data_IF_530399080858
#
_entry.id   IF_530399080858
#
_cell.length_a   1.000
_cell.length_b   1.000
_cell.length_c   1.000
_cell.angle_alpha   90.00
_cell.angle_beta   90.00
_cell.angle_gamma   90.00
#
_symmetry.space_group_name_H-M   'P 1'
#
loop_
_entity.id
_entity.type
_entity.pdbx_description
1 polymer ?
#
# COMPACT_ATOMS: atom_id res chain seq x y z
N UNK A 1 53.00 -24.70 -42.04
CA UNK A 1 51.94 -25.54 -41.07
C UNK A 1 52.11 -25.63 -39.77
N UNK A 2 51.26 -24.88 -38.81
CA UNK A 2 51.02 -24.15 -37.11
C UNK A 2 49.50 -24.06 -37.29
N UNK A 3 49.28 -25.02 -36.50
CA UNK A 3 47.64 -25.55 -35.90
C UNK A 3 47.64 -24.04 -35.20
N UNK A 4 46.66 -23.55 -35.09
CA UNK A 4 45.86 -22.46 -33.74
C UNK A 4 44.81 -23.34 -33.46
N UNK A 5 45.28 -23.47 -32.09
CA UNK A 5 44.22 -24.37 -30.83
C UNK A 5 43.06 -23.09 -30.68
N UNK A 6 42.51 -23.02 -31.26
CA UNK A 6 40.81 -21.89 -30.31
C UNK A 6 40.69 -22.53 -29.41
N UNK A 7 40.73 -22.21 -27.83
CA UNK A 7 40.40 -23.02 -26.73
C UNK A 7 39.26 -22.19 -26.65
N UNK A 8 38.18 -22.77 -26.69
CA UNK A 8 36.74 -22.42 -26.36
C UNK A 8 35.98 -22.36 -24.91
N UNK A 9 36.32 -21.22 -24.53
CA UNK A 9 35.69 -20.75 -23.30
C UNK A 9 34.72 -21.12 -23.30
N UNK A 10 34.28 -22.06 -21.94
CA UNK A 10 32.55 -22.73 -22.25
C UNK A 10 32.20 -21.43 -21.18
N UNK A 11 31.50 -20.81 -21.98
CA UNK A 11 30.42 -19.89 -20.92
C UNK A 11 29.47 -20.95 -19.82
N UNK A 12 29.82 -20.97 -18.73
CA UNK A 12 29.03 -21.52 -17.87
C UNK A 12 28.07 -20.42 -18.04
N UNK A 13 26.18 -21.03 -17.78
CA UNK A 13 25.01 -20.36 -17.84
C UNK A 13 25.35 -20.58 -15.95
N UNK A 14 25.43 -19.33 -14.83
CA UNK A 14 24.89 -19.36 -13.95
C UNK A 14 23.57 -19.25 -14.00
N UNK A 15 23.49 -20.62 -13.07
CA UNK A 15 22.02 -21.20 -12.60
C UNK A 15 21.67 -20.10 -11.84
N UNK A 16 20.46 -19.09 -12.40
CA UNK A 16 19.53 -18.26 -11.56
C UNK A 16 18.86 -18.93 -10.45
N UNK A 17 19.35 -19.39 -9.26
CA UNK A 17 18.86 -19.92 -8.22
C UNK A 17 18.37 -18.14 -7.07
N UNK A 18 17.62 -18.09 -7.31
CA UNK A 18 16.98 -17.43 -5.75
C UNK A 18 17.47 -16.40 -5.36
N UNK A 19 18.46 -15.44 -5.32
CA UNK A 19 18.88 -14.06 -5.15
C UNK A 19 18.06 -13.34 -5.29
N UNK A 20 17.75 -12.42 -4.63
CA UNK A 20 16.73 -11.62 -4.99
C UNK A 20 17.57 -10.29 -5.10
N UNK A 21 17.23 -9.68 -7.07
CA UNK A 21 17.70 -8.76 -7.40
C UNK A 21 18.56 -7.75 -6.55
N UNK A 22 19.22 -7.36 -6.61
CA UNK A 22 20.31 -6.20 -5.80
C UNK A 22 19.31 -5.06 -5.91
N UNK A 23 18.17 -4.61 -6.55
CA UNK A 23 17.13 -3.60 -7.05
C UNK A 23 16.31 -3.96 -5.62
N UNK A 24 15.53 -5.30 -5.92
CA UNK A 24 14.97 -5.82 -5.01
C UNK A 24 15.42 -5.90 -3.60
N UNK A 25 16.51 -5.84 -3.15
CA UNK A 25 17.68 -5.84 -1.82
C UNK A 25 16.92 -4.75 -1.66
N UNK A 26 17.72 -3.28 -2.10
CA UNK A 26 17.66 -2.23 -2.02
C UNK A 26 16.20 -1.92 -1.39
N UNK A 27 15.11 -2.10 -2.57
CA UNK A 27 14.05 -1.73 -1.72
C UNK A 27 13.19 -2.72 -0.66
N UNK A 28 13.85 -3.71 0.03
CA UNK A 28 13.26 -4.17 0.94
C UNK A 28 14.22 -3.57 2.33
N UNK A 29 15.13 -3.22 1.66
CA UNK A 29 16.20 -2.56 2.50
C UNK A 29 15.71 -1.16 3.17
N UNK A 30 15.07 -0.25 2.28
CA UNK A 30 14.58 1.17 2.29
C UNK A 30 13.18 0.66 3.26
N UNK A 31 12.09 -0.26 2.95
CA UNK A 31 11.25 -0.45 3.49
C UNK A 31 11.23 -0.59 5.08
N UNK A 32 12.83 -1.38 5.01
CA UNK A 32 12.69 -1.84 6.72
C UNK A 32 13.13 -0.16 7.41
N UNK A 33 13.93 0.35 6.50
CA UNK A 33 14.73 1.67 7.55
C UNK A 33 13.46 2.55 7.37
N UNK A 34 12.51 2.70 6.27
CA UNK A 34 11.42 3.44 6.62
C UNK A 34 10.30 3.31 7.71
N UNK A 35 10.07 1.71 7.53
CA UNK A 35 9.24 1.35 9.13
C UNK A 35 10.30 2.00 10.40
N UNK A 36 11.30 2.55 10.79
CA UNK A 36 12.09 2.43 11.97
C UNK A 36 12.00 3.72 11.54
N UNK A 37 12.42 5.00 10.97
CA UNK A 37 12.53 6.20 10.88
C UNK A 37 11.58 7.26 10.38
N UNK A 38 10.76 6.49 9.15
CA UNK A 38 9.99 7.21 8.73
C UNK A 38 10.66 7.65 7.32
N UNK A 39 9.94 7.81 6.06
CA UNK A 39 10.88 8.54 5.32
C UNK A 39 11.57 9.76 4.55
N UNK A 40 11.04 10.58 5.97
CA UNK A 40 11.58 12.02 6.05
C UNK A 40 12.86 12.12 6.64
N UNK A 41 12.77 11.18 7.42
CA UNK A 41 14.18 11.08 8.57
C UNK A 41 15.37 9.78 8.53
N UNK A 42 14.52 9.06 7.06
CA UNK A 42 15.72 8.21 6.64
C UNK A 42 16.74 8.52 5.20
N UNK A 43 18.09 7.93 5.94
CA UNK A 43 19.12 8.39 4.94
C UNK A 43 19.93 7.06 4.09
N UNK A 44 20.17 7.46 2.78
CA UNK A 44 20.37 6.84 1.64
C UNK A 44 21.60 5.79 2.36
N UNK A 45 22.85 6.31 3.16
CA UNK A 45 23.64 5.62 3.87
C UNK A 45 23.16 4.36 4.86
N UNK A 46 22.16 4.77 5.12
CA UNK A 46 21.27 3.75 6.40
C UNK A 46 21.09 2.57 5.67
N UNK A 47 20.24 2.93 4.38
CA UNK A 47 19.56 1.85 3.41
C UNK A 47 20.58 1.58 2.80
N UNK A 48 21.78 2.10 1.72
CA UNK A 48 23.15 1.02 1.29
C UNK A 48 23.77 0.16 1.94
N UNK A 49 23.76 0.37 3.43
CA UNK A 49 24.15 -0.56 4.22
C UNK A 49 23.25 -1.54 4.76
N UNK A 50 22.26 -1.12 4.94
CA UNK A 50 20.74 -2.48 5.46
C UNK A 50 20.65 -3.55 4.19
N UNK A 51 21.34 -2.76 2.90
CA UNK A 51 21.22 -3.38 1.91
C UNK A 51 22.14 -4.78 1.09
N UNK A 52 23.07 -4.38 2.04
CA UNK A 52 24.52 -4.89 1.55
C UNK A 52 25.28 -4.19 0.24
N UNK A 53 25.09 -2.77 0.15
CA UNK A 53 25.38 -2.01 -1.26
C UNK A 53 26.61 -1.14 -0.58
N UNK A 54 26.96 -0.21 -1.60
CA UNK A 54 27.17 0.87 -1.90
C UNK A 54 26.62 1.85 -1.41
N UNK A 55 26.83 3.00 -1.34
CA UNK A 55 25.98 4.02 -1.74
C UNK A 55 25.39 4.65 -3.49
N UNK A 56 27.03 4.44 -4.00
CA UNK A 56 26.82 4.12 -5.43
C UNK A 56 26.03 3.48 -6.51
N UNK A 57 26.09 2.19 -5.82
CA UNK A 57 25.06 1.56 -6.42
C UNK A 57 23.69 1.45 -6.00
N UNK A 58 23.85 1.96 -4.92
CA UNK A 58 22.01 2.34 -4.85
C UNK A 58 21.47 4.10 -5.44
N UNK A 59 22.79 4.62 -5.68
CA UNK A 59 22.09 6.02 -7.23
C UNK A 59 22.44 5.66 -7.93
N UNK A 60 22.56 4.67 -8.69
CA UNK A 60 22.76 4.03 -10.15
C UNK A 60 21.28 3.44 -10.02
N UNK A 61 21.03 2.39 -9.28
CA UNK A 61 19.40 2.15 -9.20
C UNK A 61 18.39 2.92 -9.22
N UNK A 62 18.53 3.90 -8.54
CA UNK A 62 17.20 4.86 -7.93
C UNK A 62 17.48 6.11 -8.20
N UNK A 63 18.75 6.37 -8.14
CA UNK A 63 19.32 7.99 -8.22
C UNK A 63 18.54 9.01 -6.96
N UNK A 64 17.98 9.51 -6.64
CA UNK A 64 17.00 9.97 -5.79
C UNK A 64 16.48 9.21 -4.12
N UNK A 65 16.61 9.64 -2.91
CA UNK A 65 16.08 9.16 -2.35
C UNK A 65 14.47 9.80 -2.24
N UNK A 66 13.85 10.29 -2.92
CA UNK A 66 12.62 10.37 -3.24
C UNK A 66 12.55 9.62 -4.25
N UNK A 67 13.02 9.40 -5.75
CA UNK A 67 12.52 8.24 -6.53
C UNK A 67 12.44 7.03 -5.62
N UNK A 68 13.62 6.48 -4.69
CA UNK A 68 13.40 4.92 -4.12
C UNK A 68 12.21 5.46 -3.51
N UNK A 69 11.74 5.96 -2.62
CA UNK A 69 10.50 6.42 -1.83
C UNK A 69 9.47 5.98 -2.72
N UNK A 70 9.32 6.91 -4.15
CA UNK A 70 8.67 6.11 -4.46
C UNK A 70 8.25 4.95 -5.32
N UNK A 71 9.09 4.04 -5.63
CA UNK A 71 9.73 2.90 -6.25
C UNK A 71 9.26 2.16 -5.29
N UNK A 72 9.31 2.13 -3.27
CA UNK A 72 8.72 1.34 -2.39
C UNK A 72 7.27 1.39 -2.30
N UNK A 73 7.06 2.72 -2.73
CA UNK A 73 5.18 3.23 -2.65
C UNK A 73 4.54 1.89 -3.72
N UNK A 74 5.27 2.06 -4.90
CA UNK A 74 4.34 1.82 -5.71
C UNK A 74 4.97 0.30 -6.24
N UNK A 75 6.06 -0.22 -5.45
CA UNK A 75 5.99 -1.59 -5.38
C UNK A 75 4.61 -2.24 -4.19
N UNK A 76 4.40 -1.51 -2.85
CA UNK A 76 3.59 -1.91 -2.03
C UNK A 76 1.88 -1.79 -2.73
N UNK A 77 1.82 -0.55 -2.99
CA UNK A 77 0.05 -0.44 -4.07
C UNK A 77 -0.18 -1.16 -4.89
N UNK A 78 1.27 -1.39 -5.80
CA UNK A 78 1.14 -2.26 -6.82
C UNK A 78 0.36 -4.19 -6.80
N UNK A 79 0.84 -4.14 -5.22
CA UNK A 79 1.10 -5.56 -4.61
C UNK A 79 -0.17 -5.80 -4.01
N UNK A 80 -0.99 -4.72 -3.47
CA UNK A 80 -2.35 -4.31 -2.59
C UNK A 80 -3.49 -4.41 -3.40
N UNK A 81 -2.78 -3.36 -4.34
CA UNK A 81 -4.67 -2.91 -5.08
C UNK A 81 -5.34 -4.15 -5.64
N UNK A 82 -4.99 -4.59 -6.59
CA UNK A 82 -5.48 -5.72 -7.09
C UNK A 82 -6.55 -6.45 -6.31
N UNK A 83 -5.52 -6.90 -4.77
CA UNK A 83 -6.85 -7.48 -3.97
C UNK A 83 -8.24 -6.81 -3.52
N UNK A 84 -8.09 -5.20 -3.13
CA UNK A 84 -8.90 -4.37 -3.18
C UNK A 84 -9.60 -4.11 -4.52
N UNK A 85 -9.44 -4.25 -5.44
CA UNK A 85 -10.14 -4.37 -7.01
C UNK A 85 -11.16 -5.38 -7.11
N UNK A 86 -10.48 -6.67 -6.94
CA UNK A 86 -10.73 -7.92 -6.63
C UNK A 86 -12.23 -7.84 -6.06
N UNK A 87 -11.89 -7.17 -4.63
CA UNK A 87 -13.06 -7.20 -3.46
C UNK A 87 -14.14 -6.28 -4.13
N UNK A 88 -14.00 -5.16 -4.78
CA UNK A 88 -14.95 -4.31 -4.70
C UNK A 88 -15.80 -4.26 -6.20
N UNK A 89 -14.98 -5.39 -7.24
CA UNK A 89 -15.41 -5.71 -8.41
C UNK A 89 -16.27 -7.08 -8.56
N UNK A 90 -16.26 -8.00 -7.43
CA UNK A 90 -17.10 -9.20 -7.34
C UNK A 90 -18.55 -8.73 -7.11
N UNK A 91 -19.21 -9.71 -8.11
CA UNK A 91 -20.64 -9.19 -7.99
C UNK A 91 -21.75 -9.93 -6.95
N UNK A 92 -20.90 -11.49 -6.67
CA UNK A 92 -21.09 -12.39 -5.63
C UNK A 92 -20.91 -11.92 -4.45
N UNK A 93 -20.57 -10.75 -3.86
CA UNK A 93 -19.24 -10.19 -2.19
C UNK A 93 -21.15 -9.01 -2.24
N UNK A 94 -21.65 -9.57 -1.14
CA UNK A 94 -22.64 -8.30 -0.75
C UNK A 94 -22.32 -6.96 -0.55
N UNK A 95 -22.64 -6.08 -0.36
CA UNK A 95 -22.32 -4.59 0.40
C UNK A 95 -21.17 -4.62 1.78
N UNK A 96 -22.02 -5.82 2.68
CA UNK A 96 -21.76 -6.08 3.86
C UNK A 96 -20.17 -6.81 4.01
N UNK A 97 -20.11 -7.78 3.40
CA UNK A 97 -19.57 -8.70 2.94
C UNK A 97 -17.87 -7.51 2.57
N UNK A 98 -18.09 -6.57 1.45
CA UNK A 98 -17.23 -5.83 0.99
C UNK A 98 -16.65 -5.15 1.70
N UNK A 99 -17.58 -4.36 2.43
CA UNK A 99 -16.86 -3.12 4.01
C UNK A 99 -16.04 -4.24 4.76
N UNK A 100 -16.59 -5.04 5.11
CA UNK A 100 -15.62 -5.92 6.13
C UNK A 100 -14.33 -6.22 5.53
N UNK A 101 -14.20 -6.92 4.22
CA UNK A 101 -13.08 -7.60 4.12
C UNK A 101 -12.01 -6.27 3.56
N UNK A 102 -12.43 -5.67 3.34
CA UNK A 102 -11.92 -3.40 2.66
C UNK A 102 -11.33 -3.37 3.93
N UNK A 103 -11.82 -3.30 5.05
CA UNK A 103 -11.94 -2.62 5.99
C UNK A 103 -10.18 -3.10 6.74
N UNK A 104 -10.73 -4.96 7.21
CA UNK A 104 -9.67 -6.03 7.40
C UNK A 104 -8.25 -5.57 6.45
N UNK A 105 -8.88 -5.93 5.11
CA UNK A 105 -7.59 -5.58 4.46
C UNK A 105 -6.76 -4.45 4.34
N UNK A 106 -7.26 -3.56 4.22
CA UNK A 106 -6.64 -2.24 4.51
C UNK A 106 -6.05 -1.68 5.97
N UNK A 107 -6.77 -2.63 7.09
CA UNK A 107 -6.10 -2.19 8.41
C UNK A 107 -4.79 -3.00 8.60
N UNK A 108 -4.82 -4.51 8.07
CA UNK A 108 -3.64 -5.67 7.91
C UNK A 108 -2.44 -4.71 7.47
N UNK A 109 -2.54 -4.11 5.90
CA UNK A 109 -1.72 -3.25 5.01
C UNK A 109 -0.80 -2.79 5.53
N UNK A 110 -1.39 -1.54 6.20
CA UNK A 110 -1.06 -0.29 6.86
C UNK A 110 -0.67 -0.65 8.06
N UNK A 111 -0.81 -1.35 9.39
CA UNK A 111 -0.29 -2.07 10.61
C UNK A 111 1.19 -2.24 9.84
N UNK A 112 1.20 -3.19 8.80
CA UNK A 112 2.64 -3.30 8.60
C UNK A 112 3.58 -2.19 7.96
N UNK A 113 2.71 -1.46 7.10
CA UNK A 113 3.32 -0.38 6.78
C UNK A 113 3.06 1.06 6.95
N UNK A 114 2.87 1.60 8.38
CA UNK A 114 2.33 2.61 8.98
C UNK A 114 3.14 3.99 8.27
N UNK A 115 4.04 3.90 7.85
CA UNK A 115 4.86 5.45 7.24
C UNK A 115 4.28 5.64 5.86
N UNK A 116 3.66 4.73 4.87
CA UNK A 116 2.98 4.60 3.79
C UNK A 116 1.56 5.69 3.43
N UNK A 117 0.66 5.45 4.73
CA UNK A 117 -0.46 6.79 4.96
C UNK A 117 0.14 8.12 4.97
N UNK A 118 1.26 8.35 5.95
CA UNK A 118 1.79 9.60 6.09
C UNK A 118 2.54 10.37 4.85
N UNK A 119 3.29 9.10 4.49
CA UNK A 119 4.19 9.51 2.77
C UNK A 119 3.01 9.82 1.59
N UNK A 120 2.30 9.05 1.62
CA UNK A 120 0.93 9.44 0.67
C UNK A 120 0.13 10.60 0.64
N UNK A 121 -0.40 11.39 2.34
CA UNK A 121 -0.57 11.85 2.24
C UNK A 121 0.04 13.55 1.93
N UNK A 122 1.40 13.56 2.19
CA UNK A 122 2.34 14.65 2.42
C UNK A 122 2.59 14.46 0.27
N UNK A 123 2.68 13.70 0.15
CA UNK A 123 3.34 14.29 -1.41
C UNK A 123 2.06 14.00 -2.41
N UNK A 124 0.96 13.79 -1.97
CA UNK A 124 -0.31 13.86 -2.51
C UNK A 124 -0.42 15.66 -2.58
N UNK A 125 -0.22 15.82 -1.69
CA UNK A 125 -0.41 17.43 -1.41
C UNK A 125 0.93 18.46 -2.08
N UNK A 126 1.72 18.15 -2.33
CA UNK A 126 3.07 18.29 -2.71
C UNK A 126 3.21 18.27 -4.42
N UNK A 127 2.87 16.94 -4.48
CA UNK A 127 2.73 16.77 -6.00
C UNK A 127 1.57 15.60 -6.18
N UNK A 128 0.61 16.43 -6.41
CA UNK A 128 -0.70 15.38 -6.92
C UNK A 128 -0.42 14.61 -8.20
N UNK A 129 -0.06 15.32 -9.41
CA UNK A 129 0.47 14.88 -10.81
C UNK A 129 1.07 13.87 -10.81
N UNK A 130 2.38 13.78 -10.17
CA UNK A 130 3.32 13.03 -9.67
C UNK A 130 2.35 11.88 -9.31
N UNK A 131 2.19 11.85 -8.17
CA UNK A 131 1.40 10.65 -7.54
C UNK A 131 0.46 10.11 -8.61
N UNK A 132 -0.71 10.39 -9.12
CA UNK A 132 -1.36 9.95 -9.81
C UNK A 132 -1.08 9.34 -11.13
N UNK A 133 0.62 9.83 -11.68
CA UNK A 133 1.20 9.59 -12.30
C UNK A 133 1.87 7.78 -11.97
N UNK A 134 2.26 7.31 -10.54
CA UNK A 134 2.63 6.47 -9.99
C UNK A 134 1.72 5.85 -9.70
N UNK A 135 0.33 5.91 -9.54
CA UNK A 135 -0.76 5.21 -9.59
C UNK A 135 -1.02 4.55 -11.21
N UNK A 136 -0.94 4.97 -11.94
CA UNK A 136 -1.72 5.05 -13.20
C UNK A 136 -1.75 3.16 -13.40
N UNK A 137 -0.14 2.84 -13.27
CA UNK A 137 -0.47 1.46 -13.35
C UNK A 137 -1.80 0.63 -12.36
N UNK A 138 -1.95 0.90 -11.45
CA UNK A 138 -2.72 -0.12 -10.46
C UNK A 138 -4.28 0.01 -11.84
N UNK A 139 -4.60 1.30 -12.87
CA UNK A 139 -5.78 1.16 -13.41
C UNK A 139 -7.15 1.80 -12.36
N UNK A 140 -8.33 1.97 -13.07
CA UNK A 140 -9.66 2.10 -12.56
C UNK A 140 -9.71 1.49 -11.57
N UNK A 141 -10.61 1.62 -10.35
CA UNK A 141 -11.42 1.52 -9.43
C UNK A 141 -12.64 0.32 -10.32
N UNK A 142 -13.04 -0.66 -10.26
CA UNK A 142 -14.06 -1.16 -10.26
C UNK A 142 -15.40 -1.09 -10.06
N UNK A 143 -15.54 0.42 -9.74
CA UNK A 143 -16.75 0.60 -8.93
C UNK A 143 -18.27 0.62 -9.39
N UNK A 144 -18.21 -0.02 -10.68
CA UNK A 144 -19.69 -0.15 -11.09
C UNK A 144 -20.60 -1.10 -10.65
N UNK A 145 -19.45 -2.09 -10.34
CA UNK A 145 -20.43 -3.28 -9.57
C UNK A 145 -20.96 -2.76 -8.10
N UNK A 146 -20.09 -2.08 -7.35
CA UNK A 146 -20.42 -1.51 -5.94
C UNK A 146 -21.67 -0.72 -6.42
N UNK A 147 -21.68 0.35 -7.17
CA UNK A 147 -22.81 1.11 -7.20
C UNK A 147 -24.01 0.58 -7.62
N UNK A 148 -24.00 -0.22 -8.71
CA UNK A 148 -25.70 -1.10 -8.94
C UNK A 148 -25.73 -2.01 -7.74
N UNK A 149 -25.05 -2.42 -6.53
CA UNK A 149 -25.40 -2.87 -5.75
C UNK A 149 -25.85 -1.95 -4.69
N UNK A 150 -25.23 -0.52 -4.53
CA UNK A 150 -25.87 0.19 -3.83
C UNK A 150 -27.77 0.69 -4.12
N UNK A 151 -27.58 1.38 -5.75
CA UNK A 151 -29.05 1.47 -5.94
C UNK A 151 -29.52 0.57 -6.27
N UNK A 152 -29.77 -0.80 -5.75
CA UNK A 152 -30.43 -1.89 -6.16
C UNK A 152 -31.49 -2.17 -4.64
N UNK A 153 -29.68 -1.60 -3.48
CA UNK A 153 -30.37 -1.73 -2.16
C UNK A 153 -31.16 -0.57 -1.82
N UNK A 154 -30.82 0.53 -2.41
CA UNK A 154 -31.81 1.53 -1.96
C UNK A 154 -33.20 1.36 -2.41
N UNK A 155 -33.19 0.91 -4.16
CA UNK A 155 -34.66 0.53 -4.62
C UNK A 155 -35.46 -0.46 -4.07
N UNK A 156 -34.59 -1.61 -3.06
CA UNK A 156 -34.96 -2.54 -2.41
C UNK A 156 -35.98 -1.97 -0.84
N UNK A 157 -35.59 -0.60 -0.60
CA UNK A 157 -35.45 0.06 0.99
C UNK A 157 -34.85 -0.72 1.82
N UNK A 158 -33.83 -1.61 1.43
CA UNK A 158 -32.98 -2.23 2.46
C UNK A 158 -31.18 -1.15 2.97
N UNK A 159 -31.28 -0.30 1.96
CA UNK A 159 -30.37 0.56 2.69
C UNK A 159 -30.93 1.76 1.86
N UNK A 160 -30.32 3.02 2.52
CA UNK A 160 -30.57 4.65 2.36
C UNK A 160 -30.09 4.98 1.14
N UNK A 161 -30.09 5.81 -0.10
CA UNK A 161 -29.52 5.90 -0.69
C UNK A 161 -28.65 6.73 -0.65
N UNK A 162 -27.06 6.63 -0.83
CA UNK A 162 -25.54 7.24 -1.25
C UNK A 162 -25.10 6.87 -2.34
N UNK A 163 -24.31 8.11 -2.64
CA UNK A 163 -23.86 7.64 -4.15
C UNK A 163 -22.59 6.71 -3.87
N UNK A 164 -21.73 6.14 -4.97
CA UNK A 164 -20.74 5.25 -4.78
C UNK A 164 -19.41 5.98 -4.07
N UNK A 165 -19.29 7.47 -4.96
CA UNK A 165 -18.78 8.51 -4.17
C UNK A 165 -18.35 9.21 -3.17
N UNK A 166 -19.14 9.32 -2.16
CA UNK A 166 -19.86 9.06 -0.77
C UNK A 166 -19.34 7.99 0.51
N UNK A 167 -19.96 6.89 -0.87
CA UNK A 167 -19.72 5.71 0.18
C UNK A 167 -17.98 5.37 0.06
N UNK A 168 -17.34 5.35 -1.06
CA UNK A 168 -15.82 4.96 -1.05
C UNK A 168 -14.93 6.01 -0.25
N UNK A 169 -15.15 7.13 -0.69
CA UNK A 169 -14.29 7.92 0.47
C UNK A 169 -14.83 8.17 1.93
N UNK A 170 -15.75 8.07 2.22
CA UNK A 170 -16.18 7.69 3.92
C UNK A 170 -15.68 6.36 4.27
N UNK A 171 -15.52 5.09 3.85
CA UNK A 171 -15.02 4.39 3.79
C UNK A 171 -13.44 4.26 3.98
N UNK A 172 -12.89 4.63 3.09
CA UNK A 172 -11.24 4.74 2.93
C UNK A 172 -11.21 5.95 4.08
N UNK A 173 -11.47 7.15 4.33
CA UNK A 173 -11.22 8.38 5.21
C UNK A 173 -11.11 7.53 6.86
N UNK A 174 -12.43 6.88 6.97
CA UNK A 174 -12.46 6.20 8.13
C UNK A 174 -11.34 5.35 8.37
N UNK A 175 -10.99 4.29 7.65
CA UNK A 175 -10.00 3.46 7.93
C UNK A 175 -8.33 4.22 7.69
N UNK A 176 -8.18 5.10 6.64
CA UNK A 176 -6.97 5.26 6.37
C UNK A 176 -6.39 6.80 7.76
N UNK A 177 -7.39 7.28 8.11
CA UNK A 177 -6.94 8.77 8.90
C UNK A 177 -6.51 8.31 10.23
N UNK A 178 -6.71 7.08 11.07
CA UNK A 178 -5.63 6.84 12.27
C UNK A 178 -4.59 6.53 12.01
N UNK A 179 -4.16 6.13 10.61
CA UNK A 179 -2.67 6.24 10.37
C UNK A 179 -1.82 7.14 9.99
N UNK A 180 -3.00 7.87 8.92
CA UNK A 180 -1.98 9.51 8.81
C UNK A 180 -1.95 10.40 9.79
N UNK A 181 -2.99 10.67 10.58
CA UNK A 181 -2.83 11.35 12.18
C UNK A 181 -2.10 10.15 13.36
N UNK A 182 -1.67 9.16 12.90
CA UNK A 182 -1.26 8.48 14.09
C UNK A 182 -0.39 8.85 15.41
N UNK A 183 0.30 10.00 15.05
CA UNK A 183 0.71 10.73 16.53
C UNK A 183 0.13 11.72 16.77
N UNK A 184 -0.84 12.25 16.49
CA UNK A 184 -1.94 12.86 16.65
C UNK A 184 -2.95 12.34 17.97
N UNK A 185 -3.24 10.95 17.12
CA UNK A 185 -4.26 10.19 17.78
C UNK A 185 -3.88 9.50 18.96
N UNK A 186 -2.78 9.04 18.51
CA UNK A 186 -2.24 8.36 19.84
C UNK A 186 -1.87 9.26 21.07
N UNK A 187 -1.62 10.44 21.18
CA UNK A 187 -1.61 11.39 22.36
C UNK A 187 -2.62 11.83 22.83
N UNK A 188 -3.42 12.26 21.58
CA UNK A 188 -5.05 12.65 22.10
C UNK A 188 -5.90 11.53 22.85
N UNK A 189 -5.92 10.33 22.29
CA UNK A 189 -6.61 9.25 23.06
C UNK A 189 -5.51 8.15 23.82
N UNK A 190 -4.10 8.94 24.18
CA UNK A 190 -4.14 8.02 25.00
C UNK A 190 -3.23 6.45 24.45
N UNK A 191 -3.33 6.27 23.03
CA UNK A 191 -3.23 5.26 22.06
C UNK A 191 -1.82 4.71 22.63
N UNK A 192 -1.08 4.94 22.90
CA UNK A 192 0.62 4.57 22.87
C UNK A 192 0.62 2.67 22.91
N UNK A 193 1.95 2.35 22.40
CA UNK A 193 2.41 0.96 22.13
C UNK A 193 0.99 0.20 21.86
N UNK A 194 1.52 -1.00 22.41
CA UNK A 194 0.07 -1.60 22.35
C UNK A 194 -1.21 -1.56 22.10
N UNK A 195 -1.40 -0.50 23.24
CA UNK A 195 -2.98 0.22 22.86
C UNK A 195 -3.54 0.46 21.57
N UNK A 196 -2.71 1.02 20.45
CA UNK A 196 -3.05 1.45 18.97
C UNK A 196 -2.85 -0.26 18.46
N UNK A 197 -2.70 -0.99 18.47
CA UNK A 197 -2.77 -2.57 18.05
C UNK A 197 -3.62 -2.93 18.36
N UNK A 198 -4.18 -2.62 19.69
CA UNK A 198 -5.80 -3.07 20.03
C UNK A 198 -6.33 -2.47 19.41
N UNK A 199 -6.58 -1.11 19.73
CA UNK A 199 -7.42 0.08 19.08
C UNK A 199 -7.80 -0.61 17.52
N UNK A 200 -6.63 -0.88 16.75
CA UNK A 200 -6.85 -1.35 15.29
C UNK A 200 -7.37 -2.79 15.22
N UNK A 201 -7.09 -3.91 16.32
CA UNK A 201 -8.19 -5.03 16.65
C UNK A 201 -9.34 -4.66 16.69
N UNK A 202 -9.83 -3.68 17.47
CA UNK A 202 -11.48 -3.77 17.84
C UNK A 202 -12.08 -2.76 16.52
N UNK A 203 -10.65 -2.15 16.01
CA UNK A 203 -11.75 -1.67 14.58
C UNK A 203 -11.74 -2.28 13.78
N UNK A 204 -11.54 -3.29 13.32
CA UNK A 204 -11.68 -4.31 12.40
C UNK A 204 -13.30 -4.89 12.34
N UNK A 205 -13.66 -4.67 13.57
CA UNK A 205 -15.09 -5.00 13.93
C UNK A 205 -16.32 -3.86 14.02
N UNK A 206 -15.51 -3.16 15.04
CA UNK A 206 -16.45 -1.87 14.88
C UNK A 206 -16.65 -0.99 14.11
N UNK A 207 -15.64 -0.55 13.02
CA UNK A 207 -16.14 -0.28 11.83
C UNK A 207 -16.76 -0.34 10.39
N UNK A 208 -16.58 -1.67 10.51
CA UNK A 208 -17.75 -2.18 9.32
C UNK A 208 -19.29 -1.75 10.15
N UNK A 209 -19.37 -2.54 11.02
CA UNK A 209 -20.85 -2.24 11.71
C UNK A 209 -21.52 -0.86 12.24
N UNK A 210 -20.76 0.13 12.50
CA UNK A 210 -20.53 1.80 12.13
C UNK A 210 -20.75 2.29 11.09
N UNK A 211 -20.39 1.67 10.41
CA UNK A 211 -20.46 2.12 8.64
C UNK A 211 -22.07 1.64 8.13
N UNK A 212 -22.20 0.27 8.39
CA UNK A 212 -23.68 -0.21 7.85
C UNK A 212 -24.57 0.30 8.54
N UNK A 213 -24.61 0.51 9.99
CA UNK A 213 -25.19 0.87 10.46
C UNK A 213 -25.58 2.30 9.89
N UNK A 214 -25.16 3.14 9.47
CA UNK A 214 -25.01 4.10 9.03
C UNK A 214 -25.74 4.05 7.61
N UNK A 215 -26.07 2.76 6.72
CA UNK A 215 -27.12 3.19 5.85
C UNK A 215 -28.09 1.91 5.71
N UNK A 216 -28.30 1.94 7.42
CA UNK A 216 -29.85 1.50 7.24
C UNK A 216 -31.11 3.04 6.99
N UNK A 217 -32.13 2.10 6.52
CA UNK A 217 -33.00 3.54 5.81
C UNK A 217 -33.75 3.89 7.15
#
# INVERSE_FOLDING_TARGET
>A
MTDFHVTNALHHPHAAGDEPDTRDRILAAAHRVFLRTGTAKARTQEIASEAGVNKALLHYYFGTKAALADAVFRHHVLSFMPRIFGILGDPELEIAGKVREIVREQIAFHRERPYLAGFLAAEFHAEPERMTAILAPVGTPPLGVLARQLEVAAKAGTMRRISVEQFVVTLIGAIILPFVLRPLITNLLSLHGERFDEFLDERITVLPEFILAGLRP
#
